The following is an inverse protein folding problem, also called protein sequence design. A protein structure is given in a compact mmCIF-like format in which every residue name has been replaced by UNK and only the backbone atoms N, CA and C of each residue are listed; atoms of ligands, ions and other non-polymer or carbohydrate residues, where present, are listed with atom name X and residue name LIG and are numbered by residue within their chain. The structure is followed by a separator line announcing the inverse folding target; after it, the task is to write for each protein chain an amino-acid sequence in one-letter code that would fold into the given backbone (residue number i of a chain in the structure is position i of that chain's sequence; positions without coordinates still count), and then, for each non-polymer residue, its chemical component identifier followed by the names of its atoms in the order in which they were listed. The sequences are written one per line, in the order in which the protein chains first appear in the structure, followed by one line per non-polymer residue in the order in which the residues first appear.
data_IF_233531443730
#
_entry.id   IF_233531443730
#
_cell.length_a   1.000
_cell.length_b   1.000
_cell.length_c   1.000
_cell.angle_alpha   90.00
_cell.angle_beta   90.00
_cell.angle_gamma   90.00
#
_symmetry.space_group_name_H-M   'P 1'
#
loop_
_entity.id
_entity.type
_entity.pdbx_description
1 polymer ?
#
# COMPACT_ATOMS: atom_id res chain seq x y z
N UNK A 1 -28.28 -12.18 -79.97
CA UNK A 1 -27.54 -10.97 -79.44
C UNK A 1 -28.08 -9.99 -78.43
N UNK A 2 -28.32 -10.63 -77.14
CA UNK A 2 -28.73 -9.51 -76.35
C UNK A 2 -28.24 -8.81 -75.00
N UNK A 3 -28.01 -7.30 -75.49
CA UNK A 3 -27.18 -6.89 -75.03
C UNK A 3 -27.97 -6.46 -73.11
N UNK A 4 -27.36 -6.46 -72.41
CA UNK A 4 -27.64 -6.67 -71.21
C UNK A 4 -26.59 -4.95 -70.37
N UNK A 5 -27.88 -4.55 -69.92
CA UNK A 5 -28.13 -3.02 -69.52
C UNK A 5 -27.00 -3.17 -68.30
N UNK A 6 -26.28 -1.89 -67.09
CA UNK A 6 -25.56 -1.89 -66.06
C UNK A 6 -26.66 -1.34 -65.38
N UNK A 7 -26.95 -1.58 -64.29
CA UNK A 7 -27.83 -1.06 -62.65
C UNK A 7 -26.85 -0.39 -62.43
N UNK A 8 -27.44 1.15 -61.97
CA UNK A 8 -26.63 2.19 -60.97
C UNK A 8 -27.04 1.96 -59.85
N UNK A 9 -25.90 1.40 -59.00
CA UNK A 9 -26.11 1.75 -57.42
C UNK A 9 -25.86 2.97 -57.05
N UNK A 10 -27.23 4.04 -56.72
CA UNK A 10 -26.86 4.91 -55.99
C UNK A 10 -26.47 4.86 -54.91
N UNK A 11 -24.84 5.03 -53.89
CA UNK A 11 -25.08 5.34 -52.77
C UNK A 11 -25.65 6.54 -52.14
N UNK A 12 -26.13 6.25 -51.04
CA UNK A 12 -26.54 7.26 -50.34
C UNK A 12 -25.42 7.34 -48.91
N UNK A 13 -25.58 8.49 -48.85
CA UNK A 13 -24.05 9.41 -47.72
C UNK A 13 -24.67 8.99 -46.52
N UNK A 14 -24.09 8.23 -45.62
CA UNK A 14 -25.00 8.00 -43.81
C UNK A 14 -23.76 9.14 -43.62
N UNK A 15 -24.51 10.30 -43.19
CA UNK A 15 -23.72 11.16 -42.39
C UNK A 15 -23.72 10.42 -40.42
N UNK A 16 -22.36 10.14 -40.45
CA UNK A 16 -21.88 9.93 -39.06
C UNK A 16 -22.03 10.67 -38.10
N UNK A 17 -22.79 11.16 -37.15
CA UNK A 17 -23.10 11.90 -36.51
C UNK A 17 -22.29 11.49 -35.15
N UNK A 18 -21.08 12.48 -35.11
CA UNK A 18 -19.92 11.88 -34.16
C UNK A 18 -20.62 12.97 -33.14
N UNK A 19 -21.02 11.77 -32.24
CA UNK A 19 -21.27 12.04 -30.80
C UNK A 19 -20.34 12.44 -29.70
N UNK A 20 -19.67 13.23 -29.45
CA UNK A 20 -18.47 13.61 -28.41
C UNK A 20 -19.49 13.15 -27.39
N UNK A 21 -18.60 12.12 -27.08
CA UNK A 21 -18.75 11.27 -25.34
C UNK A 21 -17.70 12.59 -24.92
N UNK A 22 -18.47 13.47 -24.07
CA UNK A 22 -17.85 14.34 -22.94
C UNK A 22 -17.06 13.13 -22.19
N UNK A 23 -15.79 12.70 -22.24
CA UNK A 23 -14.83 11.94 -21.10
C UNK A 23 -15.47 12.56 -19.82
N UNK A 24 -16.58 12.45 -18.88
CA UNK A 24 -16.20 12.24 -17.59
C UNK A 24 -15.01 11.88 -16.96
N UNK A 25 -14.49 12.70 -16.41
CA UNK A 25 -13.07 12.38 -15.69
C UNK A 25 -13.26 11.73 -14.32
N UNK A 26 -13.36 10.27 -14.79
CA UNK A 26 -13.80 9.44 -13.26
C UNK A 26 -12.54 9.90 -12.16
N UNK A 27 -12.57 10.56 -11.27
CA UNK A 27 -11.89 11.02 -10.03
C UNK A 27 -10.97 9.57 -9.70
N UNK A 28 -9.77 9.38 -9.10
CA UNK A 28 -9.33 8.32 -8.72
C UNK A 28 -10.27 7.49 -7.73
N UNK A 29 -10.53 6.08 -8.55
CA UNK A 29 -11.32 5.30 -7.41
C UNK A 29 -10.89 5.90 -6.05
N UNK A 30 -12.04 7.11 -5.17
CA UNK A 30 -12.91 6.94 -4.35
C UNK A 30 -13.30 6.13 -3.61
N UNK A 31 -12.24 4.95 -3.20
CA UNK A 31 -13.00 3.75 -2.39
C UNK A 31 -13.13 4.15 -1.41
N UNK A 32 -13.60 6.15 -0.95
CA UNK A 32 -13.43 6.80 0.10
C UNK A 32 -14.56 7.67 0.49
N UNK A 33 -15.51 7.94 -0.71
CA UNK A 33 -16.16 8.66 -0.87
C UNK A 33 -17.53 8.72 -1.39
N UNK A 34 -18.26 8.10 -0.76
CA UNK A 34 -20.08 8.40 -0.95
C UNK A 34 -20.39 8.88 -0.14
N UNK A 35 -21.52 9.92 -0.05
CA UNK A 35 -22.25 10.66 0.55
C UNK A 35 -23.12 9.52 1.29
N UNK A 36 -22.85 9.70 2.85
CA UNK A 36 -23.59 8.73 4.02
C UNK A 36 -25.29 9.01 2.94
N UNK A 37 -26.11 8.02 2.97
CA UNK A 37 -27.36 7.73 2.88
C UNK A 37 -28.39 7.67 4.27
N UNK A 38 -28.42 9.03 4.47
CA UNK A 38 -29.24 8.94 6.13
C UNK A 38 -30.29 8.17 6.34
N UNK A 39 -29.90 6.78 6.61
CA UNK A 39 -30.46 6.32 6.99
C UNK A 39 -29.34 4.44 7.47
N UNK A 40 -27.91 4.37 7.01
CA UNK A 40 -27.45 3.33 7.04
C UNK A 40 -26.66 3.82 8.33
N UNK A 41 -26.28 2.94 9.18
CA UNK A 41 -25.10 2.84 9.88
C UNK A 41 -23.88 3.70 9.69
N UNK A 42 -23.26 4.79 9.74
CA UNK A 42 -22.12 5.19 10.20
C UNK A 42 -20.88 4.46 10.15
N UNK A 43 -20.00 4.34 9.89
CA UNK A 43 -18.70 3.82 10.05
C UNK A 43 -17.85 4.48 11.05
N UNK A 44 -17.11 3.43 11.91
CA UNK A 44 -16.42 4.69 13.04
C UNK A 44 -15.48 5.14 12.21
N UNK A 45 -14.87 6.41 12.86
CA UNK A 45 -14.06 7.83 12.31
C UNK A 45 -12.71 7.41 13.41
N UNK A 46 -11.65 8.09 12.73
CA UNK A 46 -10.76 8.06 13.66
C UNK A 46 -10.77 9.31 14.45
N UNK A 47 -11.21 9.80 14.75
CA UNK A 47 -11.55 11.37 15.64
C UNK A 47 -10.46 11.20 16.60
N UNK A 48 -10.31 10.84 17.49
CA UNK A 48 -9.00 11.01 18.45
C UNK A 48 -7.81 9.71 18.90
N UNK A 49 -6.70 9.92 19.52
CA UNK A 49 -5.79 9.07 19.97
C UNK A 49 -7.05 7.80 20.73
N UNK A 50 -6.02 6.60 20.66
CA UNK A 50 -6.99 5.44 21.44
C UNK A 50 -5.67 4.79 21.76
N UNK A 51 -6.16 3.72 22.91
CA UNK A 51 -4.93 2.77 22.95
C UNK A 51 -4.94 1.57 21.67
N UNK A 52 -3.72 1.26 21.39
CA UNK A 52 -3.74 -0.14 20.73
C UNK A 52 -3.39 -1.36 22.10
N UNK A 53 -4.25 -2.65 21.16
CA UNK A 53 -4.22 -4.07 21.71
C UNK A 53 -3.54 -4.69 21.52
N UNK A 54 -1.78 -5.24 21.34
CA UNK A 54 -1.28 -5.77 20.40
C UNK A 54 -1.88 -7.62 21.52
N UNK A 55 -1.95 -8.59 20.71
CA UNK A 55 -1.61 -8.44 19.33
C UNK A 55 -3.36 -7.90 18.52
N UNK A 56 -3.91 -7.89 19.39
CA UNK A 56 -5.73 -7.80 18.58
C UNK A 56 -5.48 -6.82 17.41
N UNK A 57 -4.77 -5.79 17.43
CA UNK A 57 -4.58 -4.38 16.72
C UNK A 57 -3.86 -5.21 15.54
N UNK A 58 -2.94 -6.07 15.73
CA UNK A 58 -2.62 -6.71 14.06
C UNK A 58 -3.56 -7.36 13.37
N UNK A 59 -5.02 -7.77 13.87
CA UNK A 59 -5.83 -7.86 13.06
C UNK A 59 -7.01 -6.90 12.14
N UNK A 60 -8.17 -6.86 11.88
CA UNK A 60 -8.98 -6.20 11.02
C UNK A 60 -9.96 -5.58 12.15
N UNK A 61 -9.98 -4.74 11.52
CA UNK A 61 -11.02 -3.20 12.58
C UNK A 61 -12.59 -2.95 12.09
N UNK A 62 -13.23 -3.50 11.84
CA UNK A 62 -14.48 -4.20 11.04
C UNK A 62 -15.79 -2.85 11.12
N UNK A 63 -15.69 -1.80 12.21
CA UNK A 63 -15.95 -1.02 12.56
C UNK A 63 -15.79 0.42 11.58
N UNK A 64 -14.57 -0.01 11.08
CA UNK A 64 -13.94 1.33 9.82
C UNK A 64 -14.41 1.01 8.44
N UNK A 65 -14.31 1.77 7.86
CA UNK A 65 -14.58 1.43 6.17
C UNK A 65 -13.21 0.83 5.36
N UNK A 66 -12.07 1.53 5.52
CA UNK A 66 -10.96 0.42 4.98
C UNK A 66 -9.49 0.49 5.75
N UNK A 67 -9.17 -0.81 5.57
CA UNK A 67 -7.76 -0.98 6.14
C UNK A 67 -6.56 -1.69 5.23
N UNK A 68 -5.37 -1.07 5.17
CA UNK A 68 -4.58 -1.82 5.02
C UNK A 68 -3.45 -2.90 5.69
N UNK A 69 -2.62 -3.59 5.35
CA UNK A 69 -1.76 -4.80 5.51
C UNK A 69 -0.52 -4.26 4.78
N UNK A 70 0.23 -3.37 4.63
CA UNK A 70 1.58 -3.60 3.75
C UNK A 70 2.85 -3.79 4.04
N UNK A 71 3.42 -4.72 3.65
CA UNK A 71 4.69 -4.99 3.93
C UNK A 71 5.66 -5.13 3.01
N UNK A 72 7.15 -4.17 2.99
CA UNK A 72 7.98 -4.77 1.93
C UNK A 72 9.12 -4.58 2.66
N UNK A 73 10.29 -5.11 1.63
CA UNK A 73 11.43 -5.31 2.40
C UNK A 73 12.13 -5.56 1.13
N UNK A 74 13.84 -5.57 1.65
CA UNK A 74 14.99 -5.74 0.79
C UNK A 74 15.86 -7.19 1.05
N UNK A 75 15.92 -7.68 0.06
CA UNK A 75 16.18 -9.49 0.73
C UNK A 75 17.54 -9.98 0.08
N UNK A 76 18.35 -10.81 0.19
CA UNK A 76 19.59 -11.14 -0.42
C UNK A 76 19.38 -12.68 -0.44
N UNK A 77 20.07 -13.14 -1.35
CA UNK A 77 20.71 -14.52 -1.83
C UNK A 77 21.66 -14.69 -0.97
N UNK A 78 22.28 -16.14 -0.89
CA UNK A 78 23.65 -16.69 -0.15
C UNK A 78 24.91 -16.08 -1.09
N UNK A 79 24.22 -15.76 -2.44
CA UNK A 79 25.37 -15.49 -3.36
C UNK A 79 25.33 -14.14 -3.39
N UNK A 80 24.29 -13.35 -2.89
CA UNK A 80 24.55 -11.65 -3.18
C UNK A 80 23.73 -11.20 -3.26
N UNK A 81 22.72 -12.24 -4.69
CA UNK A 81 21.62 -11.16 -5.56
C UNK A 81 21.22 -10.63 -4.35
N UNK A 82 20.24 -9.18 -5.08
CA UNK A 82 19.26 -8.58 -4.40
C UNK A 82 18.06 -8.73 -5.23
N UNK A 83 16.90 -8.60 -4.03
CA UNK A 83 15.45 -8.45 -4.43
C UNK A 83 14.84 -7.71 -3.27
N UNK A 84 14.08 -7.11 -4.25
CA UNK A 84 12.74 -6.35 -3.17
C UNK A 84 11.50 -7.28 -3.29
N UNK A 85 10.98 -6.85 -2.98
CA UNK A 85 9.69 -7.24 -2.21
C UNK A 85 8.39 -6.49 -1.67
N UNK A 86 6.95 -6.44 -2.06
CA UNK A 86 6.08 -6.01 -1.66
C UNK A 86 4.53 -7.09 -1.84
N UNK A 87 4.31 -6.60 -1.07
CA UNK A 87 2.55 -7.47 -0.35
C UNK A 87 1.81 -7.00 0.59
N UNK A 88 0.77 -6.29 -0.23
CA UNK A 88 -0.63 -5.61 0.64
C UNK A 88 -1.89 -6.29 0.03
N UNK A 89 -2.14 -6.00 0.94
CA UNK A 89 -3.76 -6.49 1.32
C UNK A 89 -4.56 -5.06 1.95
N UNK A 90 -5.58 -4.79 1.35
CA UNK A 90 -6.57 -4.02 1.17
C UNK A 90 -7.78 -4.62 1.72
N UNK A 91 -8.62 -3.98 2.90
CA UNK A 91 -9.65 -4.18 3.23
C UNK A 91 -11.07 -2.96 2.97
N UNK A 92 -11.60 -2.93 2.04
CA UNK A 92 -12.87 -2.25 1.97
C UNK A 92 -13.83 -2.99 2.46
N UNK A 93 -14.86 -2.35 3.06
CA UNK A 93 -16.15 -2.83 3.74
C UNK A 93 -16.91 -1.29 2.65
N UNK A 94 -18.08 -2.15 2.50
CA UNK A 94 -19.13 -1.96 1.85
C UNK A 94 -20.64 -1.22 2.57
N UNK A 95 -20.59 -1.85 3.66
CA UNK A 95 -21.58 -1.55 4.78
C UNK A 95 -20.80 -2.11 6.58
N UNK A 96 -21.41 -1.14 7.00
CA UNK A 96 -20.53 -1.05 8.71
C UNK A 96 -20.88 -2.80 9.29
N UNK A 97 -20.43 -2.80 9.89
CA UNK A 97 -20.53 -4.39 10.68
C UNK A 97 -21.48 -4.01 11.64
N UNK A 98 -22.53 -4.45 12.13
CA UNK A 98 -23.41 -4.90 12.64
C UNK A 98 -23.49 -4.76 14.14
N UNK A 99 -22.11 -5.24 14.48
CA UNK A 99 -22.01 -5.09 16.19
C UNK A 99 -20.30 -5.00 16.16
N UNK A 100 -19.28 -4.64 15.21
CA UNK A 100 -17.96 -4.11 15.63
C UNK A 100 -17.44 -5.55 15.10
N UNK A 101 -18.07 -6.60 15.20
CA UNK A 101 -17.46 -7.80 15.80
C UNK A 101 -16.57 -8.47 14.25
N UNK A 102 -15.67 -8.76 14.17
CA UNK A 102 -14.30 -9.46 13.17
C UNK A 102 -14.70 -10.89 13.13
N UNK A 103 -15.28 -11.24 12.02
CA UNK A 103 -15.40 -12.70 11.34
C UNK A 103 -16.38 -13.60 10.97
N UNK A 104 -17.42 -12.82 12.16
CA UNK A 104 -18.78 -13.51 12.61
C UNK A 104 -19.25 -13.80 10.91
N UNK A 105 -18.87 -15.08 10.57
CA UNK A 105 -19.51 -15.75 9.86
C UNK A 105 -21.11 -15.37 10.34
N UNK A 106 -22.24 -14.87 9.35
CA UNK A 106 -23.69 -14.46 9.57
C UNK A 106 -24.24 -15.20 11.14
N UNK A 107 -24.05 -15.31 11.88
CA UNK A 107 -25.14 -15.94 12.77
C UNK A 107 -26.28 -15.51 12.02
N UNK A 108 -27.22 -16.14 11.91
CA UNK A 108 -28.61 -15.94 11.40
C UNK A 108 -29.13 -15.78 12.29
N UNK A 109 -29.75 -14.30 12.77
CA UNK A 109 -30.89 -14.05 13.29
C UNK A 109 -31.19 -14.58 12.41
N UNK A 110 -32.41 -15.58 13.25
CA UNK A 110 -33.82 -16.27 12.52
C UNK A 110 -34.74 -15.18 11.94
N UNK A 111 -34.74 -15.89 10.66
CA UNK A 111 -35.69 -14.86 9.86
C UNK A 111 -35.49 -14.39 8.06
N UNK A 112 -34.32 -14.44 7.86
CA UNK A 112 -33.21 -13.46 7.11
C UNK A 112 -32.36 -15.06 6.49
N UNK A 113 -32.45 -15.66 5.38
CA UNK A 113 -31.56 -16.40 4.89
C UNK A 113 -30.60 -15.66 4.28
N UNK A 114 -29.55 -15.09 4.70
CA UNK A 114 -28.39 -13.96 4.10
C UNK A 114 -27.93 -14.98 2.93
N UNK A 115 -27.52 -15.27 1.68
CA UNK A 115 -27.45 -15.51 0.81
C UNK A 115 -25.61 -15.56 0.82
N UNK A 116 -25.66 -16.69 0.97
CA UNK A 116 -23.87 -16.67 1.28
C UNK A 116 -22.74 -16.14 -0.07
N UNK A 117 -23.88 -15.14 -0.87
CA UNK A 117 -23.26 -14.47 -2.15
C UNK A 117 -23.31 -13.13 -1.86
N UNK A 118 -23.88 -12.59 -0.53
CA UNK A 118 -23.81 -11.35 -0.09
C UNK A 118 -22.64 -10.85 0.39
N UNK A 119 -21.91 -9.99 -0.39
CA UNK A 119 -20.65 -8.92 -0.41
C UNK A 119 -21.09 -8.46 0.88
N UNK A 120 -20.18 -7.95 1.82
CA UNK A 120 -20.07 -7.03 2.97
C UNK A 120 -18.84 -6.52 2.39
N UNK A 121 -17.92 -7.13 2.37
CA UNK A 121 -16.47 -6.70 2.39
C UNK A 121 -15.87 -6.62 0.77
N UNK A 122 -14.90 -6.07 0.30
CA UNK A 122 -13.95 -6.35 -0.74
C UNK A 122 -12.31 -5.84 -0.51
N UNK A 123 -11.99 -7.46 -0.76
CA UNK A 123 -10.20 -7.07 -0.70
C UNK A 123 -10.10 -7.13 -1.90
N UNK A 124 -8.59 -5.86 -1.75
CA UNK A 124 -7.53 -6.09 -3.09
C UNK A 124 -6.15 -6.53 -2.48
N UNK A 125 -5.41 -7.18 -3.41
CA UNK A 125 -3.95 -7.29 -2.99
C UNK A 125 -2.97 -7.13 -3.85
N UNK A 126 -1.89 -6.56 -3.37
CA UNK A 126 -0.66 -6.73 -4.43
C UNK A 126 0.28 -7.08 -4.02
N UNK A 127 0.90 -7.64 -4.75
CA UNK A 127 2.06 -8.50 -5.04
C UNK A 127 3.15 -8.14 -6.35
N UNK A 128 4.52 -7.03 -5.54
CA UNK A 128 5.46 -7.23 -6.25
C UNK A 128 6.71 -7.53 -6.31
N UNK A 129 7.61 -8.29 -6.93
CA UNK A 129 8.60 -8.57 -6.94
C UNK A 129 9.99 -7.53 -7.71
N UNK A 130 11.03 -7.47 -6.76
CA UNK A 130 12.37 -6.19 -7.93
C UNK A 130 13.29 -7.44 -7.82
N UNK A 131 13.71 -8.83 -8.97
CA UNK A 131 15.20 -8.86 -9.19
C UNK A 131 15.84 -7.49 -9.30
N UNK A 132 16.40 -6.93 -8.65
CA UNK A 132 17.30 -5.91 -8.66
C UNK A 132 18.82 -6.43 -9.70
N UNK A 133 19.24 -7.51 -9.42
CA UNK A 133 20.49 -7.79 -10.35
C UNK A 133 20.23 -8.11 -11.34
N UNK A 134 18.60 -8.73 -12.42
CA UNK A 134 18.18 -9.23 -13.45
C UNK A 134 17.87 -8.17 -14.37
N UNK A 135 17.26 -7.09 -13.61
CA UNK A 135 16.88 -5.68 -13.59
C UNK A 135 15.23 -6.10 -14.19
N UNK A 136 14.58 -6.69 -12.92
CA UNK A 136 12.92 -6.92 -13.66
C UNK A 136 12.23 -6.44 -12.36
N UNK A 137 11.24 -5.44 -12.37
CA UNK A 137 9.96 -5.83 -11.91
C UNK A 137 8.89 -6.53 -12.41
N UNK A 138 7.94 -7.12 -11.27
CA UNK A 138 6.89 -7.89 -11.65
C UNK A 138 6.20 -7.86 -10.38
N UNK A 139 4.51 -7.47 -11.04
CA UNK A 139 3.72 -7.32 -10.01
C UNK A 139 2.74 -8.13 -10.31
N UNK A 140 1.65 -8.53 -9.85
CA UNK A 140 0.36 -9.06 -9.71
C UNK A 140 -0.74 -8.41 -8.81
N UNK A 141 -2.19 -7.94 -9.30
CA UNK A 141 -3.02 -7.40 -8.64
C UNK A 141 -3.91 -8.37 -8.49
N UNK A 142 -4.98 -8.59 -7.09
CA UNK A 142 -5.93 -9.79 -7.06
C UNK A 142 -6.91 -8.69 -6.47
N UNK A 143 -8.39 -9.32 -6.45
CA UNK A 143 -9.72 -8.72 -6.31
C UNK A 143 -10.05 -9.75 -5.94
N UNK A 144 -10.93 -9.87 -4.79
CA UNK A 144 -12.22 -11.12 -4.52
C UNK A 144 -12.90 -9.88 -2.78
N UNK A 145 -14.09 -10.95 -3.01
CA UNK A 145 -15.10 -10.27 -2.14
C UNK A 145 -14.99 -11.63 -0.57
N UNK A 146 -15.24 -11.03 0.50
CA UNK A 146 -15.18 -12.13 1.42
C UNK A 146 -15.80 -13.63 1.56
N UNK A 147 -16.71 -13.95 0.09
CA UNK A 147 -17.45 -14.40 0.32
C UNK A 147 -16.61 -15.81 -0.18
N UNK A 148 -17.42 -17.21 -0.01
CA UNK A 148 -16.90 -18.51 0.03
C UNK A 148 -15.23 -18.90 0.44
N UNK A 149 -14.90 -18.52 1.66
CA UNK A 149 -13.41 -17.72 2.21
C UNK A 149 -12.08 -17.25 0.82
N UNK A 150 -12.81 -16.79 0.21
CA UNK A 150 -11.65 -16.41 -1.03
C UNK A 150 -10.86 -15.82 -0.85
N UNK A 151 -11.48 -14.51 -0.01
CA UNK A 151 -10.59 -13.66 1.48
C UNK A 151 -11.02 -13.29 2.39
N UNK A 152 -10.26 -12.84 3.27
CA UNK A 152 -10.59 -12.49 4.81
C UNK A 152 -9.85 -12.20 5.53
N UNK A 153 -9.57 -11.43 6.76
CA UNK A 153 -9.02 -11.39 7.58
C UNK A 153 -9.35 -11.89 8.91
N UNK A 154 -8.87 -11.99 10.07
CA UNK A 154 -8.90 -12.57 11.47
C UNK A 154 -7.62 -11.86 12.49
N UNK A 155 -8.24 -11.98 13.47
CA UNK A 155 -6.97 -10.84 14.45
C UNK A 155 -6.34 -12.35 15.66
N UNK A 156 -7.23 -13.32 15.92
CA UNK A 156 -6.50 -14.52 16.41
C UNK A 156 -6.63 -16.21 15.75
N UNK A 157 -6.05 -16.70 15.43
CA UNK A 157 -4.63 -15.92 15.38
C UNK A 157 -4.56 -15.04 14.30
N UNK A 158 -3.46 -14.36 14.10
CA UNK A 158 -3.49 -13.53 12.94
C UNK A 158 -3.76 -14.08 11.96
N UNK A 159 -4.80 -13.80 10.82
CA UNK A 159 -4.76 -14.23 9.16
C UNK A 159 -5.01 -13.17 8.42
N UNK A 160 -4.01 -12.91 7.25
CA UNK A 160 -5.26 -11.99 5.99
C UNK A 160 -4.89 -12.70 5.24
N UNK A 161 -5.62 -13.04 4.15
CA UNK A 161 -5.74 -13.75 2.90
C UNK A 161 -6.25 -13.13 1.79
N UNK A 162 -5.83 -13.58 0.51
CA UNK A 162 -7.07 -13.53 -0.82
C UNK A 162 -6.30 -14.65 -1.87
N UNK A 163 -6.76 -15.70 -2.08
CA UNK A 163 -6.83 -16.63 -2.75
C UNK A 163 -5.33 -16.75 -3.17
N UNK A 164 -5.31 -17.35 -1.93
CA UNK A 164 -3.95 -18.36 -1.77
C UNK A 164 -2.47 -17.49 -1.26
N UNK A 165 -2.90 -16.50 -0.97
CA UNK A 165 -1.91 -15.29 -0.85
C UNK A 165 -1.64 -15.20 0.70
N UNK A 166 -1.63 -15.38 1.45
CA UNK A 166 -1.87 -14.99 3.14
C UNK A 166 -0.54 -14.17 4.01
N UNK A 167 -0.66 -13.46 4.38
CA UNK A 167 0.15 -12.93 5.87
C UNK A 167 -0.82 -13.63 7.21
N UNK A 168 -0.06 -14.55 7.54
CA UNK A 168 -0.79 -15.57 9.00
C UNK A 168 0.26 -15.45 10.10
N UNK A 169 -0.16 -15.92 11.31
CA UNK A 169 0.84 -16.30 12.77
C UNK A 169 0.65 -17.40 12.76
N UNK A 170 1.57 -18.62 12.17
CA UNK A 170 1.61 -19.79 13.55
C UNK A 170 0.49 -19.87 14.29
N UNK A 171 0.10 -21.16 14.18
CA UNK A 171 -0.84 -21.69 14.98
C UNK A 171 -0.70 -21.51 16.41
N UNK A 172 0.16 -21.28 16.83
CA UNK A 172 0.76 -21.52 18.26
C UNK A 172 0.57 -20.25 19.35
N UNK A 173 -0.27 -19.70 18.89
CA UNK A 173 -0.70 -18.91 19.88
C UNK A 173 0.73 -17.64 19.76
N UNK A 174 1.78 -17.78 19.55
CA UNK A 174 2.72 -16.67 19.92
C UNK A 174 2.80 -16.30 19.22
N UNK A 175 3.41 -14.84 19.66
CA UNK A 175 3.49 -13.41 18.86
C UNK A 175 4.44 -13.16 17.60
N UNK A 176 4.07 -14.26 16.66
CA UNK A 176 5.52 -14.49 15.81
C UNK A 176 6.40 -15.44 15.88
N UNK A 177 7.04 -15.68 14.92
CA UNK A 177 7.00 -14.95 13.51
C UNK A 177 5.94 -15.38 12.97
N UNK A 178 5.76 -14.63 11.83
CA UNK A 178 4.37 -14.40 10.62
C UNK A 178 5.24 -15.28 9.36
N UNK A 179 4.11 -15.94 8.97
CA UNK A 179 4.33 -16.59 7.47
C UNK A 179 3.42 -15.58 6.73
N UNK A 180 4.69 -15.28 5.61
CA UNK A 180 4.15 -14.17 4.08
C UNK A 180 4.19 -15.16 3.03
N UNK A 181 2.90 -15.04 2.33
CA UNK A 181 3.08 -16.07 0.87
C UNK A 181 2.49 -15.59 -0.20
N UNK A 182 2.99 -15.82 -1.31
CA UNK A 182 2.25 -14.78 -2.38
C UNK A 182 2.63 -15.78 -3.55
N UNK A 183 2.17 -15.83 -4.50
CA UNK A 183 2.89 -16.19 -5.12
C UNK A 183 1.87 -15.65 -6.99
N UNK A 184 2.92 -15.99 -8.31
CA UNK A 184 2.13 -15.07 -9.04
C UNK A 184 3.41 -15.90 -10.34
N UNK A 185 2.92 -16.15 -12.02
CA UNK A 185 3.46 -16.96 -12.95
C UNK A 185 5.01 -15.90 -12.90
N UNK A 186 5.99 -17.08 -12.73
CA UNK A 186 6.99 -17.58 -12.31
C UNK A 186 8.08 -16.47 -11.31
N UNK A 187 7.23 -16.10 -9.92
CA UNK A 187 7.75 -15.77 -8.75
C UNK A 187 6.84 -16.32 -7.52
N UNK A 188 7.45 -17.19 -6.77
CA UNK A 188 6.45 -16.99 -5.46
C UNK A 188 7.37 -16.70 -4.07
N UNK A 189 6.98 -16.47 -3.52
CA UNK A 189 7.94 -15.66 -1.59
C UNK A 189 6.60 -16.80 -0.63
N UNK A 190 7.70 -17.41 0.02
CA UNK A 190 7.45 -18.02 1.19
C UNK A 190 8.12 -17.64 2.01
N UNK A 191 7.97 -16.82 3.00
CA UNK A 191 8.84 -15.73 4.15
C UNK A 191 8.21 -16.19 5.24
N UNK A 192 9.51 -16.31 6.44
CA UNK A 192 9.24 -15.80 7.88
C UNK A 192 9.93 -14.25 8.42
N UNK A 193 8.54 -13.92 8.71
CA UNK A 193 8.32 -12.13 9.21
C UNK A 193 9.02 -12.57 11.07
N UNK A 194 9.91 -11.89 11.72
CA UNK A 194 10.50 -12.00 12.47
C UNK A 194 10.17 -10.52 13.38
N UNK A 195 9.53 -10.35 14.18
CA UNK A 195 9.52 -8.75 14.75
C UNK A 195 10.72 -8.64 15.24
N UNK A 196 11.33 -7.21 15.44
CA UNK A 196 12.98 -6.80 15.92
C UNK A 196 12.19 -5.79 17.34
N UNK A 197 11.78 -5.71 16.87
CA UNK A 197 10.94 -4.20 18.29
C UNK A 197 9.38 -4.51 18.04
N UNK A 198 9.24 -3.33 18.97
CA UNK A 198 7.84 -3.62 19.61
C UNK A 198 6.98 -2.28 18.05
N UNK A 199 5.66 -2.71 17.94
CA UNK A 199 5.34 -1.30 17.06
C UNK A 199 5.44 -0.12 17.51
N UNK A 200 5.78 0.85 16.45
CA UNK A 200 5.82 2.35 16.39
C UNK A 200 4.27 2.66 16.21
N UNK A 201 3.91 3.82 16.69
CA UNK A 201 2.72 4.46 16.57
C UNK A 201 2.86 5.70 16.10
N UNK A 202 2.25 5.73 14.57
CA UNK A 202 2.48 7.39 14.14
C UNK A 202 1.37 8.20 13.99
N UNK A 203 1.91 9.70 14.41
CA UNK A 203 1.50 10.79 14.58
C UNK A 203 1.00 11.53 16.04
N UNK A 204 -0.19 11.61 16.09
CA UNK A 204 -0.35 11.75 17.61
C UNK A 204 -1.14 10.31 18.30
N UNK A 205 0.10 9.69 18.70
CA UNK A 205 -0.47 8.53 19.70
C UNK A 205 -0.79 7.09 18.41
N UNK A 206 -0.65 7.72 16.95
CA UNK A 206 -1.33 6.56 16.49
C UNK A 206 -2.46 7.00 15.76
N UNK A 207 -2.97 8.21 16.01
CA UNK A 207 -4.18 9.32 15.15
C UNK A 207 -2.84 9.92 14.38
N UNK A 208 -2.97 9.49 13.10
CA UNK A 208 -2.73 9.99 11.63
C UNK A 208 -3.44 10.82 11.06
N UNK A 209 -3.87 12.24 11.13
CA UNK A 209 -4.64 12.97 10.22
C UNK A 209 -4.01 13.17 8.85
N UNK A 210 -4.51 13.50 7.76
CA UNK A 210 -4.81 13.72 6.59
C UNK A 210 -5.00 14.85 6.17
N UNK A 211 -5.91 16.10 6.61
CA UNK A 211 -6.47 17.27 6.92
C UNK A 211 -6.68 17.60 8.07
N UNK A 212 -7.41 19.08 7.90
CA UNK A 212 -7.90 19.65 8.93
C UNK A 212 -9.53 19.31 9.35
N UNK A 213 -10.10 18.70 8.45
CA UNK A 213 -11.18 18.19 8.79
C UNK A 213 -11.12 16.69 9.63
N UNK A 214 -12.21 16.72 10.64
CA UNK A 214 -12.35 15.59 11.43
C UNK A 214 -13.05 14.64 10.53
N UNK A 215 -12.53 13.18 11.23
CA UNK A 215 -12.21 11.80 10.68
C UNK A 215 -11.46 11.85 9.23
N UNK A 216 -11.33 12.99 8.42
CA UNK A 216 -9.68 12.46 7.89
C UNK A 216 -8.72 12.23 8.22
N UNK A 217 -8.80 11.28 8.93
CA UNK A 217 -7.87 10.40 9.79
C UNK A 217 -7.91 8.95 9.56
N UNK A 218 -6.83 8.55 10.04
CA UNK A 218 -6.75 7.08 10.08
C UNK A 218 -6.11 6.39 11.59
N UNK A 219 -6.13 5.36 12.07
CA UNK A 219 -5.06 4.86 13.35
C UNK A 219 -3.93 3.75 12.17
N UNK A 220 -2.90 4.56 12.68
CA UNK A 220 -1.66 4.05 12.07
C UNK A 220 -0.06 3.51 12.82
N UNK A 221 0.24 2.60 12.90
CA UNK A 221 1.56 2.30 13.43
C UNK A 221 2.26 1.56 12.37
N UNK A 222 3.72 1.27 13.14
CA UNK A 222 4.69 0.62 11.36
C UNK A 222 5.20 -0.38 12.54
N UNK A 223 5.65 -1.41 11.96
CA UNK A 223 6.81 -2.39 12.52
C UNK A 223 7.99 -1.72 11.86
N UNK A 224 8.72 -1.38 11.74
CA UNK A 224 9.85 -1.05 10.93
C UNK A 224 11.26 -1.91 10.95
N UNK A 225 11.19 -3.21 11.16
CA UNK A 225 12.15 -3.97 11.51
C UNK A 225 11.49 -5.43 11.82
N UNK A 226 11.41 -6.16 10.33
CA UNK A 226 11.05 -7.57 10.89
C UNK A 226 12.44 -8.22 10.12
N UNK A 227 12.83 -9.50 10.98
CA UNK A 227 14.21 -10.14 10.30
C UNK A 227 13.12 -10.64 9.27
N UNK A 228 13.81 -11.41 8.48
CA UNK A 228 13.05 -12.22 7.20
C UNK A 228 14.25 -13.27 6.90
N UNK A 229 13.20 -14.45 7.43
CA UNK A 229 14.35 -15.57 6.64
C UNK A 229 13.52 -16.43 5.28
N UNK A 230 13.46 -17.20 4.44
CA UNK A 230 12.47 -17.94 3.25
C UNK A 230 13.62 -17.98 2.33
N UNK A 231 12.22 -18.21 1.58
CA UNK A 231 12.52 -18.77 -0.19
C UNK A 231 11.50 -17.67 -1.25
N UNK A 232 12.57 -17.45 -2.43
CA UNK A 232 11.47 -17.10 -3.36
C UNK A 232 11.87 -18.25 -4.84
N UNK A 233 10.61 -18.51 -5.00
CA UNK A 233 10.33 -19.07 -6.22
C UNK A 233 10.94 -18.76 -7.16
N UNK A 234 11.86 -18.84 -8.06
CA UNK A 234 12.30 -17.36 -9.10
C UNK A 234 12.23 -18.41 -10.76
N UNK A 235 11.22 -18.31 -11.90
CA UNK A 235 11.38 -19.28 -12.75
C UNK A 235 11.38 -20.78 -12.39
N UNK A 236 10.96 -21.02 -11.46
CA UNK A 236 10.98 -22.67 -10.90
C UNK A 236 11.91 -23.23 -10.11
N UNK A 237 12.95 -22.16 -10.05
CA UNK A 237 14.29 -22.51 -9.03
C UNK A 237 14.40 -21.96 -7.61
N UNK A 238 13.98 -22.21 -6.35
CA UNK A 238 14.55 -21.78 -5.16
C UNK A 238 15.34 -21.21 -5.12
N UNK A 239 15.44 -20.06 -4.21
CA UNK A 239 16.79 -19.02 -3.60
C UNK A 239 16.02 -18.88 -2.48
N UNK A 240 17.36 -19.43 -1.45
CA UNK A 240 16.93 -18.84 -0.42
C UNK A 240 17.23 -17.35 0.07
N UNK A 241 16.28 -16.85 0.57
CA UNK A 241 16.79 -15.45 1.27
C UNK A 241 16.56 -15.14 2.54
N UNK A 242 17.41 -13.90 3.13
CA UNK A 242 17.25 -13.28 4.25
C UNK A 242 17.49 -11.62 4.00
N UNK A 243 16.95 -10.95 4.79
CA UNK A 243 16.77 -9.25 4.81
C UNK A 243 15.84 -8.91 6.08
N UNK A 244 15.63 -7.58 5.53
CA UNK A 244 14.81 -6.91 6.76
C UNK A 244 13.48 -6.78 5.35
N UNK A 245 12.66 -6.83 6.52
CA UNK A 245 11.21 -6.39 5.90
C UNK A 245 10.52 -5.18 6.93
N UNK A 246 9.58 -4.47 6.38
CA UNK A 246 8.96 -3.14 6.83
C UNK A 246 7.22 -3.71 6.86
N UNK A 247 6.32 -3.02 7.91
CA UNK A 247 5.00 -3.59 7.60
C UNK A 247 4.53 -2.34 8.25
N UNK A 248 3.56 -1.86 7.60
CA UNK A 248 2.49 -0.88 8.05
C UNK A 248 1.31 -1.16 8.09
N UNK A 249 0.71 -0.89 9.27
CA UNK A 249 -0.82 -0.70 9.62
C UNK A 249 -1.78 0.49 9.39
N UNK A 250 -2.66 0.18 8.78
CA UNK A 250 -2.98 1.81 9.05
C UNK A 250 -4.79 1.59 8.58
N UNK A 251 -6.36 1.45 9.86
CA UNK A 251 -6.95 1.77 9.28
C UNK A 251 -8.01 2.82 9.71
N UNK A 252 -8.66 3.34 8.90
CA UNK A 252 -10.06 4.39 9.38
C UNK A 252 -11.37 4.38 8.24
N UNK A 253 -12.11 5.86 8.02
CA UNK A 253 -13.10 5.78 7.28
C UNK A 253 -13.01 7.31 6.46
N UNK A 254 -12.05 8.14 7.23
CA UNK A 254 -11.68 9.23 6.14
C UNK A 254 -10.41 8.65 4.74
N UNK A 255 -10.14 9.87 4.38
CA UNK A 255 -9.65 8.94 3.19
C UNK A 255 -8.43 10.95 3.17
N UNK A 256 -8.15 11.13 1.90
CA UNK A 256 -7.61 12.30 1.60
C UNK A 256 -8.23 13.54 1.50
N UNK A 257 -7.67 14.47 1.80
CA UNK A 257 -8.99 15.75 1.92
C UNK A 257 -9.12 16.17 0.02
N UNK A 258 -9.86 17.12 -0.03
CA UNK A 258 -10.36 17.69 -1.10
C UNK A 258 -9.34 18.36 -1.90
N UNK A 259 -8.23 18.16 -0.86
CA UNK A 259 -7.26 19.53 -2.04
C UNK A 259 -5.84 18.72 -2.48
N UNK A 260 -6.09 17.35 -1.69
CA UNK A 260 -4.43 16.09 -1.93
C UNK A 260 -5.18 15.36 -3.05
N UNK A 261 -4.16 15.06 -3.97
CA UNK A 261 -4.01 14.06 -5.17
C UNK A 261 -3.22 12.77 -5.10
N UNK A 262 -2.40 12.90 -3.86
CA UNK A 262 -1.66 11.55 -3.68
C UNK A 262 -0.64 12.04 -2.71
N UNK A 263 0.59 10.91 -2.38
CA UNK A 263 1.43 11.34 -1.80
C UNK A 263 2.75 10.35 -2.53
N UNK A 264 3.88 11.00 -1.71
CA UNK A 264 4.98 10.18 -1.67
C UNK A 264 5.38 9.54 -0.49
N UNK A 265 5.17 8.34 -0.24
CA UNK A 265 5.70 7.61 1.00
C UNK A 265 7.19 6.97 0.80
N UNK A 266 7.96 7.24 2.38
CA UNK A 266 9.22 6.68 2.45
C UNK A 266 9.01 5.56 3.91
N UNK A 267 9.74 4.45 3.46
CA UNK A 267 10.23 4.02 4.68
C UNK A 267 11.77 3.28 4.55
N UNK A 268 12.60 3.60 5.36
CA UNK A 268 13.62 3.66 4.78
C UNK A 268 14.49 3.39 6.79
N UNK A 269 15.27 1.97 5.99
CA UNK A 269 15.65 1.05 7.28
C UNK A 269 17.53 1.82 6.93
N UNK A 270 18.26 2.08 8.00
CA UNK A 270 19.42 2.64 8.26
C UNK A 270 20.52 1.58 8.58
N UNK A 271 21.68 1.61 8.38
CA UNK A 271 23.00 0.78 9.00
C UNK A 271 22.72 0.79 10.07
N UNK A 272 22.76 1.86 10.87
CA UNK A 272 23.23 2.19 12.19
C UNK A 272 22.00 1.49 13.42
N UNK A 273 20.98 0.79 12.33
CA UNK A 273 19.78 0.43 12.81
C UNK A 273 18.40 1.40 13.30
N UNK A 274 18.99 2.61 12.86
CA UNK A 274 17.60 3.60 12.93
C UNK A 274 16.54 3.39 11.86
N UNK A 275 15.59 4.47 11.63
CA UNK A 275 14.49 3.69 10.58
C UNK A 275 14.01 5.14 10.55
N UNK A 276 13.78 5.86 9.27
CA UNK A 276 12.55 6.70 9.13
C UNK A 276 11.49 6.26 8.23
N UNK A 277 10.39 6.51 8.84
CA UNK A 277 8.91 6.64 7.70
C UNK A 277 8.86 8.45 7.83
N UNK A 278 8.22 8.55 6.68
CA UNK A 278 7.42 9.84 6.38
C UNK A 278 6.77 9.35 4.99
N UNK A 279 5.81 10.27 4.73
CA UNK A 279 4.78 10.70 4.05
C UNK A 279 4.69 12.20 3.98
N UNK A 280 4.68 12.51 2.57
CA UNK A 280 4.24 13.88 1.76
C UNK A 280 3.56 14.07 0.93
N UNK A 281 2.07 14.34 1.73
CA UNK A 281 0.91 14.73 1.16
C UNK A 281 1.02 15.62 -0.22
N UNK A 282 0.39 15.21 -0.92
CA UNK A 282 0.36 16.42 -2.68
C UNK A 282 -0.72 17.20 -2.92
N UNK A 283 -0.60 18.54 -2.44
CA UNK A 283 -2.20 18.89 -3.02
C UNK A 283 -2.49 19.24 -4.59
N UNK A 284 -3.20 19.58 -5.10
CA UNK A 284 -3.14 19.64 -6.99
C UNK A 284 -2.26 20.79 -7.04
N UNK A 285 -1.75 21.78 -7.09
CA UNK A 285 -0.33 22.45 -7.13
C UNK A 285 0.60 21.81 -6.95
N UNK A 286 0.67 20.80 -6.61
CA UNK A 286 1.67 20.37 -6.34
C UNK A 286 2.98 20.58 -5.15
N UNK A 287 2.06 21.32 -4.60
CA UNK A 287 2.87 21.94 -2.70
C UNK A 287 2.47 20.71 -1.72
N UNK A 288 3.59 20.25 -1.25
CA UNK A 288 3.29 19.44 -0.15
C UNK A 288 2.59 20.24 1.09
N UNK A 289 1.04 19.51 1.28
CA UNK A 289 0.79 19.37 2.17
C UNK A 289 1.15 19.31 4.10
N UNK A 290 0.62 20.38 4.56
CA UNK A 290 0.88 20.90 6.03
C UNK A 290 0.67 19.41 7.17
N UNK A 291 -0.22 19.04 6.71
CA UNK A 291 -0.65 17.35 7.32
C UNK A 291 0.46 16.20 6.81
N UNK A 292 1.53 16.93 5.80
CA UNK A 292 3.27 15.53 5.71
C UNK A 292 3.55 15.78 6.68
N UNK A 293 3.83 14.65 7.21
CA UNK A 293 4.19 14.01 8.88
C UNK A 293 5.42 12.42 8.87
N UNK A 294 5.77 12.25 9.57
CA UNK A 294 6.47 10.92 9.68
C UNK A 294 6.98 10.78 11.13
N UNK A 295 8.20 9.63 11.00
CA UNK A 295 8.74 9.18 12.28
C UNK A 295 9.60 8.80 12.34
N UNK A 296 10.77 9.36 13.25
CA UNK A 296 11.75 8.59 13.24
C UNK A 296 11.98 7.20 14.38
N UNK A 297 12.64 6.62 14.70
CA UNK A 297 13.28 5.59 15.44
C UNK A 297 14.55 5.69 15.29
N UNK A 298 15.15 6.18 16.59
CA UNK A 298 16.58 5.47 16.71
C UNK A 298 17.14 4.23 17.54
N UNK A 299 17.97 3.91 17.06
CA UNK A 299 18.89 2.63 17.14
C UNK A 299 18.67 1.82 18.56
N UNK A 300 18.02 3.03 19.50
CA UNK A 300 18.06 2.00 20.85
C UNK A 300 16.65 1.67 21.21
N UNK A 301 15.77 2.39 20.17
CA UNK A 301 14.24 2.46 19.89
C UNK A 301 13.53 3.41 20.39
N UNK A 302 13.94 4.89 20.47
CA UNK A 302 13.45 5.89 20.95
C UNK A 302 12.93 6.27 19.47
N UNK A 303 11.67 6.74 20.02
CA UNK A 303 10.55 7.64 18.94
C UNK A 303 10.53 8.54 18.69
N UNK A 304 10.74 9.41 17.79
CA UNK A 304 10.27 10.77 17.57
C UNK A 304 9.03 11.31 16.49
N UNK A 305 8.55 11.80 16.36
CA UNK A 305 7.36 12.47 15.79
C UNK A 305 8.12 13.60 14.84
N UNK A 306 8.23 13.58 13.54
CA UNK A 306 8.18 14.12 12.68
C UNK A 306 7.04 15.21 11.86
N UNK A 307 6.96 16.25 12.22
CA UNK A 307 6.03 17.37 11.57
C UNK A 307 6.73 17.71 9.55
N UNK A 308 5.68 18.21 9.04
CA UNK A 308 6.18 18.68 7.61
C UNK A 308 7.31 19.91 7.67
N UNK A 309 7.50 20.82 8.71
CA UNK A 309 8.60 21.23 9.09
C UNK A 309 9.87 20.54 9.24
N UNK A 310 10.07 19.65 10.20
CA UNK A 310 11.23 18.85 10.05
C UNK A 310 12.11 18.18 9.07
N UNK A 311 11.21 18.05 7.87
CA UNK A 311 11.93 17.37 7.11
C UNK A 311 11.76 18.01 5.58
N UNK A 312 12.94 17.91 5.12
CA UNK A 312 12.96 19.03 3.76
C UNK A 312 13.33 17.40 2.48
N UNK A 313 12.27 17.26 1.83
CA UNK A 313 12.27 16.35 0.81
C UNK A 313 12.65 16.78 -0.83
N UNK A 314 13.95 16.85 -0.96
CA UNK A 314 13.68 17.40 -2.81
C UNK A 314 14.23 16.72 -3.53
N UNK A 315 13.35 16.85 -4.62
CA UNK A 315 13.48 15.45 -5.80
C UNK A 315 14.70 16.00 -7.09
N UNK A 316 15.27 14.73 -6.68
CA UNK A 316 16.42 15.30 -7.39
C UNK A 316 17.03 14.57 -8.67
N UNK A 317 15.93 13.36 -9.21
CA UNK A 317 15.77 12.45 -10.50
C UNK A 317 14.49 12.42 -11.47
N UNK A 318 14.20 12.00 -11.78
CA UNK A 318 13.35 11.74 -12.15
C UNK A 318 13.34 10.67 -13.47
N UNK A 319 12.06 9.77 -13.66
CA UNK A 319 12.21 8.65 -14.54
C UNK A 319 10.20 9.03 -15.01
N UNK A 320 10.49 8.44 -16.52
CA UNK A 320 8.98 8.40 -17.42
C UNK A 320 8.92 7.23 -17.83
N UNK A 321 7.43 7.01 -17.73
CA UNK A 321 7.03 5.67 -17.96
C UNK A 321 6.62 5.35 -19.29
N UNK A 322 6.33 3.89 -19.99
CA UNK A 322 5.61 4.34 -20.86
C UNK A 322 4.76 5.41 -21.52
N UNK A 323 3.86 5.48 -21.10
CA UNK A 323 3.02 6.36 -21.27
C UNK A 323 2.83 7.96 -21.51
N UNK A 324 4.35 7.95 -20.68
CA UNK A 324 4.53 9.53 -20.71
C UNK A 324 4.50 10.32 -19.23
N UNK A 325 4.03 9.62 -18.00
CA UNK A 325 3.65 10.01 -16.88
C UNK A 325 5.43 10.08 -16.26
N UNK A 326 5.48 11.40 -15.47
CA UNK A 326 6.76 11.54 -14.75
C UNK A 326 6.44 11.54 -13.33
N UNK A 327 7.66 10.37 -12.81
CA UNK A 327 7.64 9.94 -11.41
C UNK A 327 8.84 11.02 -10.67
N UNK A 328 8.97 11.02 -9.80
CA UNK A 328 10.48 11.13 -8.48
C UNK A 328 11.17 9.80 -9.03
N UNK A 329 11.94 10.22 -9.19
CA UNK A 329 12.91 8.71 -9.08
C UNK A 329 14.52 9.36 -8.46
N UNK A 330 14.77 9.72 -7.39
CA UNK A 330 15.89 10.40 -7.13
C UNK A 330 15.38 11.35 -5.72
N UNK A 331 16.03 11.06 -4.32
CA UNK A 331 15.61 12.56 -3.38
C UNK A 331 17.16 12.80 -2.65
N UNK A 332 16.24 13.75 -1.76
CA UNK A 332 17.20 14.26 -1.07
C UNK A 332 16.85 14.55 0.01
N UNK A 333 16.57 13.85 1.26
CA UNK A 333 15.59 14.08 2.39
C UNK A 333 16.86 14.55 3.49
N UNK A 334 16.35 15.30 3.89
CA UNK A 334 17.01 16.11 5.57
C UNK A 334 15.89 16.21 6.56
N UNK A 335 16.70 16.14 7.63
CA UNK A 335 15.70 16.40 8.77
C UNK A 335 17.35 17.06 9.60
N UNK A 336 17.13 18.57 10.05
CA UNK A 336 18.55 19.09 10.69
C UNK A 336 18.07 18.47 11.63
N UNK A 337 17.24 19.15 12.68
CA UNK A 337 17.24 18.24 14.10
C UNK A 337 17.72 16.85 14.21
N UNK A 338 17.96 16.29 13.22
CA UNK A 338 18.81 14.85 13.83
C UNK A 338 20.17 14.87 13.00
N UNK A 339 20.60 15.96 12.59
CA UNK A 339 21.60 15.91 11.35
C UNK A 339 21.74 15.16 10.15
N UNK A 340 20.98 14.98 10.03
CA UNK A 340 20.55 13.47 9.06
C UNK A 340 20.67 14.28 7.54
N UNK A 341 20.88 13.55 6.67
CA UNK A 341 21.05 14.37 5.52
C UNK A 341 20.70 12.94 4.15
N UNK A 342 19.84 12.35 3.95
CA UNK A 342 20.06 11.26 2.87
C UNK A 342 19.77 11.71 1.33
N UNK A 343 20.46 10.28 0.68
CA UNK A 343 20.52 10.57 -0.83
C UNK A 343 19.61 9.37 -1.26
N UNK A 344 18.31 9.36 -1.51
CA UNK A 344 17.23 7.75 -2.00
C UNK A 344 17.39 7.66 -3.21
N UNK A 345 17.83 6.60 -3.71
CA UNK A 345 17.67 6.22 -4.81
C UNK A 345 17.04 5.27 -5.27
N UNK A 346 16.02 4.91 -6.75
CA UNK A 346 15.30 3.71 -6.57
C UNK A 346 16.80 2.64 -7.68
N UNK A 347 16.08 1.30 -6.53
CA UNK A 347 17.01 -0.16 -6.95
C UNK A 347 16.52 -0.29 -8.88
N UNK A 348 15.65 -0.26 -9.17
CA UNK A 348 15.33 0.15 -10.56
C UNK A 348 14.41 1.42 -10.59
N UNK A 349 14.27 1.88 -11.85
CA UNK A 349 13.90 2.89 -12.35
C UNK A 349 12.68 2.36 -12.65
N UNK A 350 11.99 1.52 -12.73
CA UNK A 350 10.78 1.14 -13.35
C UNK A 350 10.32 0.12 -12.58
N UNK A 351 9.21 0.63 -11.57
CA UNK A 351 8.79 -0.02 -10.21
C UNK A 351 7.26 0.34 -10.03
N UNK A 352 6.91 0.28 -11.76
CA UNK A 352 5.50 1.17 -11.34
C UNK A 352 4.51 -0.21 -11.41
N UNK A 353 3.26 -0.11 -10.83
CA UNK A 353 2.36 -0.98 -10.50
C UNK A 353 1.27 -0.59 -11.55
N UNK A 354 0.93 -1.49 -12.41
CA UNK A 354 0.17 -0.84 -13.82
C UNK A 354 -1.35 -1.32 -13.19
N UNK A 355 -1.79 -1.37 -11.91
CA UNK A 355 -2.92 -1.56 -11.35
C UNK A 355 -4.03 -0.72 -11.65
N UNK A 356 -5.26 -0.67 -11.26
CA UNK A 356 -6.11 0.52 -11.17
C UNK A 356 -6.69 1.01 -9.65
N UNK A 357 -6.19 1.81 -9.06
CA UNK A 357 -5.09 3.14 -10.16
C UNK A 357 -4.02 2.56 -10.21
N UNK A 358 -2.94 3.08 -11.25
CA UNK A 358 -1.30 2.65 -11.18
C UNK A 358 -1.07 3.91 -10.28
N UNK A 359 0.17 3.16 -9.64
CA UNK A 359 1.01 3.87 -9.00
C UNK A 359 2.27 3.22 -8.92
N UNK A 360 3.63 3.84 -8.69
CA UNK A 360 4.79 3.34 -8.53
C UNK A 360 5.27 3.11 -7.19
N UNK A 361 6.17 1.77 -6.67
CA UNK A 361 5.86 0.81 -5.42
C UNK A 361 7.12 0.48 -5.65
N UNK A 362 8.57 0.88 -4.90
CA UNK A 362 10.15 0.34 -5.67
C UNK A 362 10.72 0.18 -3.89
N UNK A 363 11.73 -1.04 -4.17
CA UNK A 363 12.98 -0.96 -3.67
C UNK A 363 13.92 -0.09 -4.22
N UNK A 364 14.30 1.09 -2.88
CA UNK A 364 15.48 2.38 -2.73
C UNK A 364 16.61 1.74 -1.93
N UNK A 365 17.67 2.05 -2.90
CA UNK A 365 19.01 2.51 -1.61
C UNK A 365 19.04 3.59 -1.48
N UNK A 366 19.85 4.01 0.14
CA UNK A 366 20.14 5.16 0.20
C UNK A 366 21.70 5.10 1.37
N UNK A 367 21.77 6.58 0.80
CA UNK A 367 23.20 6.54 1.43
C UNK A 367 23.60 8.31 1.83
N UNK A 368 24.09 8.29 2.52
CA UNK A 368 24.21 9.89 3.27
C UNK A 368 24.99 9.54 4.68
N UNK A 369 24.82 11.10 5.24
CA UNK A 369 25.62 11.23 6.89
C UNK A 369 24.29 11.62 7.71
N UNK A 370 25.07 10.95 9.09
CA UNK A 370 24.05 11.94 10.49
C UNK A 370 25.62 12.19 10.93
N UNK A 371 25.19 13.93 11.67
CA UNK A 371 26.58 13.76 12.49
C UNK A 371 27.85 13.91 11.90
N UNK A 372 27.87 13.95 10.32
CA UNK A 372 29.52 13.80 9.95
C UNK A 372 29.24 12.46 9.82
N UNK A 373 28.84 11.07 10.23
CA UNK A 373 29.61 9.93 9.89
C UNK A 373 28.41 9.46 8.56
N UNK A 374 29.10 8.56 7.68
CA UNK A 374 28.67 8.18 6.55
C UNK A 374 27.70 7.04 6.94
N UNK A 375 26.27 7.00 6.28
CA UNK A 375 25.39 6.25 6.38
C UNK A 375 24.75 5.72 5.32
N UNK A 376 24.64 3.98 5.68
CA UNK A 376 23.66 3.64 4.57
C UNK A 376 22.44 3.16 4.65
N UNK A 377 21.73 2.72 4.02
CA UNK A 377 20.54 2.02 4.08
C UNK A 377 20.08 1.30 3.29
N UNK A 378 18.42 0.84 3.23
CA UNK A 378 17.70 0.61 2.39
C UNK A 378 16.33 1.04 2.90
N UNK A 379 15.33 0.74 1.57
CA UNK A 379 14.41 0.95 1.93
C UNK A 379 12.82 0.51 0.79
N UNK A 380 11.91 1.19 1.11
CA UNK A 380 10.74 1.65 0.24
C UNK A 380 9.88 2.36 -0.01
N UNK A 381 9.86 2.97 -1.59
CA UNK A 381 9.02 4.17 -1.78
C UNK A 381 7.70 4.11 -2.10
N UNK A 382 6.80 4.36 -1.74
CA UNK A 382 5.54 4.69 -2.75
C UNK A 382 5.18 6.02 -3.08
N UNK A 383 4.65 6.13 -4.62
CA UNK A 383 4.33 7.27 -5.24
C UNK A 383 3.15 7.30 -5.49
N UNK A 384 2.05 7.73 -5.57
CA UNK A 384 0.30 7.55 -5.75
C UNK A 384 0.17 8.98 -6.16
N UNK A 385 -1.23 9.19 -7.18
CA UNK A 385 -1.40 9.92 -8.46
C UNK A 385 -0.32 11.07 -9.19
N UNK A 386 0.71 10.38 -9.37
CA UNK A 386 1.53 10.29 -10.80
C UNK A 386 0.65 10.41 -12.06
N UNK A 387 0.19 8.97 -11.75
CA UNK A 387 -0.79 8.60 -13.67
C UNK A 387 -1.82 9.08 -13.47
N UNK A 388 -2.65 9.41 -14.46
CA UNK A 388 -4.05 9.22 -14.70
C UNK A 388 -4.44 8.13 -14.90
N UNK A 389 -5.61 7.67 -14.19
CA UNK A 389 -6.57 6.93 -14.49
C UNK A 389 -6.90 7.01 -16.20
N UNK A 390 -6.83 5.95 -16.68
CA UNK A 390 -7.32 5.75 -18.16
C UNK A 390 -8.23 4.80 -18.35
#
# INVERSE_FOLDING_TARGET
MRRRRPWRVTLVPLAAACACAQSSSAAPPAVLSSPADPGTRAFAEALEPRLFEFPRDHGPHPAFRQEWWYITGNLHATDGQRFGFELTFFRVALVPAPDGRVGASPATTAGESASAWRTREIYVAHFAVTDVDRKRFRFQQKLAREALGLAGAQAAPLRVWLDGWSLEEPATGTTGPWRLHAAQPGYAIDLMLEPQSAPVLNGAAGLSRKSEQAGDATYYYSMPRLAVRGRLLRDGQPVELHGLAWLDREWGSGGLGPREVGWDWFALQLDDGSALMFYALRDKDGARDEHSAGTWVASDGSVRALSNADVSIAVTGSWRNRSGERYPAAWRIRVPALALDLSVRPALADQELRTTPPYWEGAVDVGGHRGGETLGGRGYVELVGYAEER
#
